data_IF_952871238440
#
_entry.id   IF_952871238440
#
_cell.length_a   1.000
_cell.length_b   1.000
_cell.length_c   1.000
_cell.angle_alpha   90.00
_cell.angle_beta   90.00
_cell.angle_gamma   90.00
#
_symmetry.space_group_name_H-M   'P 1'
#
loop_
_entity.id
_entity.type
_entity.pdbx_description
1 polymer ?
#
# COMPACT_ATOMS: atom_id res chain seq x y z
N UNK A 1 25.52 7.50 15.98
CA UNK A 1 24.58 8.87 15.78
C UNK A 1 24.34 9.66 14.57
N UNK A 2 23.72 9.01 13.75
CA UNK A 2 23.31 9.91 12.56
C UNK A 2 22.37 11.17 12.39
N UNK A 3 23.55 12.14 13.05
CA UNK A 3 22.75 13.88 12.99
C UNK A 3 21.55 13.93 11.89
N UNK A 4 20.03 13.79 12.35
CA UNK A 4 19.16 14.33 11.09
C UNK A 4 19.50 16.09 10.75
N UNK A 5 19.75 16.50 9.30
CA UNK A 5 20.21 17.61 9.04
C UNK A 5 18.89 18.19 8.90
N UNK A 6 18.57 19.35 9.15
CA UNK A 6 17.21 20.17 8.58
C UNK A 6 17.05 19.38 7.72
N UNK A 7 18.03 19.50 6.47
CA UNK A 7 17.90 19.15 5.19
C UNK A 7 17.59 17.79 4.55
N UNK A 8 17.39 16.68 5.61
CA UNK A 8 16.87 15.86 5.66
C UNK A 8 15.34 15.65 5.62
N UNK A 9 14.71 16.47 6.34
CA UNK A 9 13.57 16.23 7.00
C UNK A 9 12.99 16.98 5.70
N UNK A 10 13.83 18.28 5.20
CA UNK A 10 12.70 18.47 3.80
C UNK A 10 12.68 17.32 2.64
N UNK A 11 13.81 16.98 3.04
CA UNK A 11 13.62 15.66 1.72
C UNK A 11 12.69 14.77 2.27
N UNK A 12 12.42 14.29 3.46
CA UNK A 12 11.36 13.09 3.69
C UNK A 12 10.10 13.50 3.73
N UNK A 13 9.87 14.92 3.61
CA UNK A 13 8.64 15.43 3.03
C UNK A 13 8.38 15.37 1.69
N UNK A 14 9.16 16.36 1.41
CA UNK A 14 9.15 15.78 -0.21
C UNK A 14 9.15 14.70 -1.23
N UNK A 15 9.86 13.43 0.01
CA UNK A 15 9.07 11.92 -0.63
C UNK A 15 7.48 12.00 -0.81
N UNK A 16 7.83 12.32 0.75
CA UNK A 16 5.96 11.79 0.90
C UNK A 16 5.26 12.17 -0.03
N UNK A 17 5.01 13.38 -0.38
CA UNK A 17 4.21 14.21 -1.14
C UNK A 17 4.24 13.84 -2.54
N UNK A 18 5.40 12.85 -3.10
CA UNK A 18 5.60 12.18 -4.14
C UNK A 18 4.72 10.46 -4.67
N UNK A 19 4.10 10.14 -3.51
CA UNK A 19 3.36 8.39 -3.51
C UNK A 19 1.99 8.74 -4.00
N UNK A 20 1.70 9.77 -5.02
CA UNK A 20 0.42 10.18 -4.84
C UNK A 20 -0.10 9.04 -6.29
N UNK A 21 0.62 8.88 -6.83
CA UNK A 21 0.63 7.85 -8.14
C UNK A 21 0.41 6.31 -7.51
N UNK A 22 -0.14 5.71 -8.61
CA UNK A 22 -0.69 4.19 -8.32
C UNK A 22 0.59 3.35 -8.81
N UNK A 23 1.18 3.72 -9.83
CA UNK A 23 2.39 3.63 -11.11
C UNK A 23 2.97 4.09 -10.16
N UNK A 24 4.09 2.77 -9.51
CA UNK A 24 4.82 3.35 -8.62
C UNK A 24 6.21 3.83 -9.59
N UNK A 25 6.56 3.45 -11.06
CA UNK A 25 7.72 4.27 -11.82
C UNK A 25 7.59 5.65 -11.93
N UNK A 26 6.23 5.96 -12.25
CA UNK A 26 6.25 7.44 -11.88
C UNK A 26 6.54 8.01 -10.86
N UNK A 27 6.31 7.62 -9.35
CA UNK A 27 6.71 7.76 -8.19
C UNK A 27 8.14 7.71 -7.93
N UNK A 28 8.92 6.15 -8.76
CA UNK A 28 9.86 6.44 -8.45
C UNK A 28 11.18 7.80 -8.84
N UNK A 29 10.31 8.03 -10.04
CA UNK A 29 10.97 8.78 -11.03
C UNK A 29 11.26 10.14 -10.44
N UNK A 30 9.84 10.72 -9.97
CA UNK A 30 9.81 11.50 -8.89
C UNK A 30 10.11 11.73 -7.99
N UNK A 31 10.28 10.48 -7.04
CA UNK A 31 11.07 10.50 -6.03
C UNK A 31 13.13 11.00 -6.32
N UNK A 32 13.50 10.65 -7.43
CA UNK A 32 14.97 10.57 -7.74
C UNK A 32 14.81 12.30 -7.99
N UNK A 33 14.05 12.97 -8.79
CA UNK A 33 13.86 14.07 -8.77
C UNK A 33 13.72 14.95 -7.87
N UNK A 34 12.96 15.03 -6.82
CA UNK A 34 12.93 15.50 -5.71
C UNK A 34 14.60 15.32 -5.21
N UNK A 35 15.08 14.31 -4.70
CA UNK A 35 16.56 13.76 -4.19
C UNK A 35 17.67 15.09 -5.06
N UNK A 36 17.40 15.50 -6.18
CA UNK A 36 18.27 16.01 -6.99
C UNK A 36 17.92 17.13 -6.94
N UNK A 37 16.93 17.48 -6.45
CA UNK A 37 16.20 19.51 -6.79
C UNK A 37 16.88 19.48 -5.06
N UNK A 38 17.31 18.81 -4.40
CA UNK A 38 17.99 19.06 -3.40
C UNK A 38 19.44 19.08 -3.24
N UNK A 39 20.09 19.44 -4.35
CA UNK A 39 21.52 19.34 -4.38
C UNK A 39 21.89 17.85 -4.10
N UNK A 40 21.34 16.49 -3.97
CA UNK A 40 21.84 15.59 -3.26
C UNK A 40 21.95 14.25 -4.90
N UNK A 41 23.57 14.12 -4.68
CA UNK A 41 23.68 13.29 -6.01
C UNK A 41 22.35 12.63 -6.34
N UNK A 42 22.42 12.32 -8.40
CA UNK A 42 21.42 11.26 -8.46
C UNK A 42 21.26 9.74 -7.92
N UNK A 43 20.46 9.16 -7.36
CA UNK A 43 20.58 7.84 -6.93
C UNK A 43 20.70 6.98 -8.33
N UNK A 44 21.04 6.06 -8.47
CA UNK A 44 20.69 4.89 -9.71
C UNK A 44 19.10 4.49 -9.49
N UNK A 45 18.35 4.43 -8.36
CA UNK A 45 17.06 3.97 -8.36
C UNK A 45 16.62 4.29 -6.68
N UNK A 46 15.19 4.17 -6.87
CA UNK A 46 14.91 4.06 -5.33
C UNK A 46 13.78 2.23 -4.87
N UNK A 47 14.13 1.61 -3.68
CA UNK A 47 13.51 0.62 -3.31
C UNK A 47 13.07 0.57 -2.32
N UNK A 48 11.43 0.63 -2.28
CA UNK A 48 10.30 0.61 -1.33
C UNK A 48 10.27 -0.61 -0.74
N UNK A 49 9.90 -0.81 1.13
CA UNK A 49 9.82 -1.33 1.38
C UNK A 49 8.55 -1.22 2.54
N UNK A 50 7.59 -2.03 2.88
CA UNK A 50 6.26 -1.89 3.27
C UNK A 50 6.83 -2.80 4.78
N UNK A 51 6.21 -2.56 5.91
CA UNK A 51 6.60 -3.78 7.52
C UNK A 51 5.80 -5.22 6.69
N UNK A 52 5.21 -5.11 5.96
CA UNK A 52 5.15 -6.37 5.42
C UNK A 52 6.52 -7.54 4.59
N UNK A 53 6.47 -6.42 3.58
CA UNK A 53 8.11 -6.84 3.33
C UNK A 53 9.12 -7.24 4.26
N UNK A 54 9.42 -6.31 5.14
CA UNK A 54 10.47 -6.54 6.41
C UNK A 54 9.99 -7.55 7.15
N UNK A 55 8.66 -7.72 7.27
CA UNK A 55 8.25 -9.04 7.92
C UNK A 55 8.71 -10.54 7.20
N UNK A 56 8.26 -10.69 5.94
CA UNK A 56 8.74 -11.35 5.12
C UNK A 56 10.27 -11.70 4.97
N UNK A 57 11.14 -10.41 5.29
CA UNK A 57 12.59 -10.63 5.11
C UNK A 57 13.21 -11.24 6.26
N UNK A 58 12.47 -10.83 7.43
CA UNK A 58 13.05 -11.25 8.90
C UNK A 58 12.28 -12.79 8.88
N UNK A 59 11.43 -13.39 8.79
CA UNK A 59 10.98 -14.70 8.04
C UNK A 59 12.42 -15.25 7.83
N UNK A 60 12.49 -14.74 6.69
CA UNK A 60 13.99 -15.36 5.72
C UNK A 60 15.42 -15.63 6.15
N UNK A 61 15.45 -14.73 6.86
CA UNK A 61 16.83 -14.33 7.57
C UNK A 61 17.38 -14.00 9.39
N UNK A 62 15.97 -14.71 9.46
CA UNK A 62 15.80 -14.59 11.26
C UNK A 62 15.99 -12.87 12.05
N UNK A 63 15.95 -12.86 12.99
CA UNK A 63 15.49 -11.72 13.78
C UNK A 63 17.18 -10.84 13.73
N UNK A 64 16.67 -9.24 13.99
CA UNK A 64 17.83 -8.59 14.04
C UNK A 64 18.08 -7.78 15.77
N UNK A 65 19.01 -7.49 15.80
CA UNK A 65 19.73 -6.33 17.08
C UNK A 65 19.52 -5.33 16.11
N UNK A 66 18.83 -3.96 16.46
CA UNK A 66 19.02 -2.70 16.15
C UNK A 66 19.70 -2.03 17.27
N UNK A 67 20.84 -1.40 17.15
CA UNK A 67 21.68 -0.62 17.67
C UNK A 67 20.57 0.55 18.28
N UNK A 68 20.74 0.49 19.67
CA UNK A 68 19.67 1.68 20.38
C UNK A 68 18.43 1.51 20.57
N UNK A 69 17.81 0.48 19.84
CA UNK A 69 16.19 -0.02 19.63
C UNK A 69 16.20 -0.94 20.11
N UNK A 70 16.86 -2.22 20.20
CA UNK A 70 16.71 -3.68 20.89
C UNK A 70 16.13 -4.76 19.69
N UNK A 71 15.75 -5.68 19.84
CA UNK A 71 15.53 -6.73 18.79
C UNK A 71 14.42 -6.71 17.96
N UNK A 72 14.25 -6.74 16.61
CA UNK A 72 13.06 -7.12 15.65
C UNK A 72 12.67 -8.96 15.13
N UNK A 73 11.83 -9.07 15.80
CA UNK A 73 11.94 -10.22 15.06
C UNK A 73 10.41 -10.54 13.39
N UNK A 74 9.75 -11.24 12.95
CA UNK A 74 9.49 -11.10 12.24
C UNK A 74 7.72 -11.37 12.89
N UNK A 75 7.91 -11.95 13.83
CA UNK A 75 5.82 -11.85 14.25
C UNK A 75 5.49 -10.06 14.73
N UNK A 76 6.75 -9.60 15.40
CA UNK A 76 6.89 -8.59 16.13
C UNK A 76 7.13 -7.12 14.82
N UNK A 77 7.45 -7.30 13.89
CA UNK A 77 8.33 -6.50 12.54
C UNK A 77 6.64 -5.41 12.14
N UNK A 78 5.84 -5.96 11.80
CA UNK A 78 4.54 -4.60 11.55
C UNK A 78 4.14 -3.87 12.60
N UNK A 79 4.24 -4.73 13.59
CA UNK A 79 2.98 -3.52 15.09
C UNK A 79 4.59 -2.96 15.03
N UNK A 80 6.12 -3.51 15.39
CA UNK A 80 6.77 -2.58 16.31
C UNK A 80 7.35 -1.15 14.72
N UNK A 81 7.12 -1.48 13.78
CA UNK A 81 7.33 -0.44 12.86
C UNK A 81 6.15 0.16 12.58
N UNK A 82 4.99 0.32 12.92
CA UNK A 82 4.17 1.10 13.19
C UNK A 82 3.54 1.48 14.34
N UNK A 83 2.77 0.85 14.55
CA UNK A 83 1.65 1.30 15.98
C UNK A 83 2.44 1.40 17.46
N UNK A 84 3.09 0.24 17.42
CA UNK A 84 4.02 0.35 18.43
C UNK A 84 5.35 1.75 18.67
N UNK A 85 5.72 1.77 17.23
CA UNK A 85 6.89 3.19 17.32
C UNK A 85 6.05 4.42 17.08
N UNK A 86 4.85 4.61 16.83
CA UNK A 86 3.76 5.61 16.80
C UNK A 86 3.82 5.94 18.71
N UNK A 87 3.50 5.10 19.33
CA UNK A 87 3.38 5.24 20.63
C UNK A 87 4.47 5.53 21.71
N UNK A 88 5.30 5.09 21.21
CA UNK A 88 6.77 4.88 21.82
C UNK A 88 7.67 6.09 21.67
N UNK A 89 7.75 6.73 20.36
CA UNK A 89 8.22 7.96 19.76
C UNK A 89 6.86 8.91 19.09
N UNK A 90 6.72 9.59 20.61
CA UNK A 90 5.75 10.84 19.66
C UNK A 90 6.22 11.39 18.89
N UNK A 91 7.19 12.05 18.80
CA UNK A 91 8.47 12.95 18.00
C UNK A 91 8.89 12.38 16.89
N UNK A 92 8.77 12.79 15.72
CA UNK A 92 8.46 12.45 14.27
C UNK A 92 10.07 12.26 13.62
N UNK A 93 10.81 12.98 14.81
CA UNK A 93 12.36 12.90 13.81
C UNK A 93 13.07 11.43 15.13
N UNK A 94 12.75 11.52 15.83
CA UNK A 94 13.06 9.85 17.06
C UNK A 94 12.46 8.98 15.95
N UNK A 95 10.86 8.70 15.31
CA UNK A 95 10.73 7.41 14.80
C UNK A 95 10.85 7.67 13.58
N UNK A 96 11.70 8.56 13.08
CA UNK A 96 12.44 8.85 11.65
C UNK A 96 13.41 7.64 11.49
N UNK A 97 14.57 8.31 12.73
CA UNK A 97 15.64 8.07 13.43
C UNK A 97 15.79 6.09 13.88
N UNK A 98 14.67 5.88 14.66
CA UNK A 98 14.34 4.26 14.61
C UNK A 98 13.87 3.72 13.47
N UNK A 99 13.27 3.98 12.74
CA UNK A 99 13.19 3.60 11.07
C UNK A 99 14.19 3.27 10.05
N UNK A 100 14.77 4.66 10.34
CA UNK A 100 16.42 4.36 9.43
C UNK A 100 17.17 3.59 9.77
N UNK A 101 17.15 3.24 11.26
CA UNK A 101 18.55 2.70 12.04
C UNK A 101 18.18 1.34 11.72
N UNK A 102 16.45 0.85 12.03
CA UNK A 102 16.18 -0.45 11.33
C UNK A 102 16.48 -1.08 9.77
N UNK A 103 15.83 0.12 9.22
CA UNK A 103 16.86 -0.09 7.57
C UNK A 103 17.66 -0.46 7.40
N UNK A 104 18.89 0.74 7.72
CA UNK A 104 19.99 0.10 8.13
C UNK A 104 20.40 -1.09 8.47
N UNK A 105 19.88 -1.65 9.62
CA UNK A 105 20.21 -2.84 9.87
C UNK A 105 19.66 -3.89 9.02
N UNK A 106 19.01 -3.86 8.56
CA UNK A 106 18.10 -5.05 7.64
C UNK A 106 18.73 -4.91 6.54
N UNK A 107 18.82 -3.86 5.66
CA UNK A 107 20.10 -3.96 4.59
C UNK A 107 21.53 -4.29 4.79
N UNK A 108 22.20 -3.88 5.76
CA UNK A 108 23.97 -4.53 6.44
C UNK A 108 23.13 -6.15 6.35
N UNK A 109 22.39 -6.37 7.30
CA UNK A 109 22.45 -7.90 7.31
C UNK A 109 21.64 -8.78 6.23
N UNK A 110 21.09 -7.57 4.89
CA UNK A 110 20.95 -8.51 3.69
C UNK A 110 22.13 -8.29 2.69
N UNK A 111 23.28 -7.45 3.15
CA UNK A 111 24.32 -7.50 1.98
C UNK A 111 25.72 -8.38 2.40
N UNK A 112 25.40 -8.69 3.69
CA UNK A 112 26.36 -9.94 4.08
C UNK A 112 26.32 -11.03 4.63
N UNK A 113 24.88 -10.94 4.09
CA UNK A 113 24.08 -12.62 4.34
C UNK A 113 24.59 -13.41 3.12
N UNK A 114 25.12 -14.87 3.46
CA UNK A 114 26.28 -15.31 2.26
C UNK A 114 24.91 -16.25 1.13
N UNK A 115 23.67 -16.04 1.23
CA UNK A 115 22.67 -16.28 0.74
C UNK A 115 21.58 -15.27 -0.50
N UNK A 116 22.12 -14.27 -1.12
CA UNK A 116 21.66 -13.57 -1.59
C UNK A 116 20.43 -14.43 -2.82
N UNK A 117 20.49 -15.24 -3.28
CA UNK A 117 19.41 -16.62 -3.80
C UNK A 117 17.83 -16.40 -3.06
N UNK A 118 18.55 -16.71 -1.84
CA UNK A 118 17.24 -16.95 -0.90
C UNK A 118 16.45 -15.74 -0.85
N UNK A 119 17.68 -14.59 -0.21
CA UNK A 119 16.43 -13.51 -0.41
C UNK A 119 16.04 -12.66 -1.62
N UNK A 120 16.71 -12.82 -2.75
CA UNK A 120 16.13 -12.91 -3.74
C UNK A 120 14.44 -12.91 -4.07
N UNK A 121 14.65 -14.32 -3.71
CA UNK A 121 12.99 -15.22 -3.91
C UNK A 121 12.31 -14.72 -2.95
N UNK A 122 12.72 -14.09 -1.41
CA UNK A 122 11.78 -13.54 -0.39
C UNK A 122 10.90 -12.11 -1.30
N UNK A 123 12.27 -11.47 -1.63
CA UNK A 123 11.67 -10.32 -2.21
C UNK A 123 10.97 -10.29 -4.08
N UNK A 124 10.80 -11.59 -4.48
CA UNK A 124 10.59 -11.76 -5.69
C UNK A 124 8.54 -12.29 -5.30
N UNK A 125 8.86 -12.83 -4.44
CA UNK A 125 7.70 -13.18 -3.45
C UNK A 125 6.92 -12.00 -3.29
N UNK A 126 7.19 -11.17 -2.70
CA UNK A 126 7.01 -10.26 -2.50
C UNK A 126 6.05 -9.07 -3.38
N UNK A 127 6.98 -9.01 -4.65
CA UNK A 127 6.53 -8.01 -5.80
C UNK A 127 4.97 -8.08 -6.18
N UNK A 128 4.60 -9.19 -6.51
CA UNK A 128 3.08 -9.33 -6.56
C UNK A 128 2.01 -8.74 -5.80
N UNK A 129 2.37 -8.43 -4.35
CA UNK A 129 2.01 -8.09 -3.64
C UNK A 129 1.92 -6.76 -3.43
N UNK A 130 2.85 -5.83 -3.81
CA UNK A 130 3.25 -4.57 -4.20
C UNK A 130 3.97 -4.07 -2.59
N UNK A 131 4.49 -5.59 -2.04
CA UNK A 131 4.98 -4.48 -0.42
C UNK A 131 6.43 -4.81 -0.87
N UNK A 132 6.87 -4.94 -2.03
CA UNK A 132 8.10 -4.64 -2.66
C UNK A 132 8.59 -3.63 -3.84
N UNK A 133 8.30 -2.58 -3.98
CA UNK A 133 8.47 -2.33 -5.46
C UNK A 133 10.17 -1.70 -5.04
N UNK A 134 10.42 -1.26 -6.78
CA UNK A 134 11.78 -0.90 -6.97
C UNK A 134 11.76 0.13 -8.47
N UNK A 135 12.34 1.16 -8.60
CA UNK A 135 12.74 1.78 -9.30
C UNK A 135 14.19 1.98 -9.70
N UNK A 136 14.85 1.65 -10.81
CA UNK A 136 15.79 2.03 -11.68
C UNK A 136 15.85 2.69 -12.45
N UNK A 137 16.96 3.61 -12.33
CA UNK A 137 17.00 4.35 -13.35
C UNK A 137 17.93 3.91 -15.12
N UNK A 138 18.26 3.14 -14.73
CA UNK A 138 18.49 2.45 -15.73
C UNK A 138 17.65 1.62 -16.61
N UNK A 139 17.83 2.11 -17.65
CA UNK A 139 16.75 1.37 -18.23
C UNK A 139 16.34 0.15 -18.92
N UNK A 140 17.86 -0.85 -18.59
CA UNK A 140 17.97 -2.43 -19.06
C UNK A 140 17.56 -2.98 -17.55
N UNK A 141 18.09 -2.14 -16.35
CA UNK A 141 17.51 -2.88 -15.41
C UNK A 141 15.95 -2.26 -15.38
N UNK A 142 15.80 -1.63 -15.30
CA UNK A 142 13.89 -1.34 -15.07
C UNK A 142 13.48 -2.29 -15.73
N UNK A 143 13.57 -2.47 -17.22
CA UNK A 143 12.96 -3.85 -18.02
C UNK A 143 12.69 -5.18 -17.15
N UNK A 144 14.03 -5.47 -17.08
CA UNK A 144 14.39 -6.62 -15.77
C UNK A 144 13.61 -6.86 -14.35
N UNK A 145 13.22 -5.88 -13.89
CA UNK A 145 12.49 -5.39 -12.56
C UNK A 145 11.16 -5.15 -12.86
N UNK A 146 10.77 -4.69 -14.48
CA UNK A 146 9.24 -4.84 -15.02
C UNK A 146 8.54 -6.36 -15.08
N UNK A 147 9.63 -7.52 -15.84
CA UNK A 147 9.55 -8.79 -16.14
C UNK A 147 9.34 -9.49 -15.34
N UNK A 148 9.92 -9.34 -13.72
CA UNK A 148 9.84 -10.35 -12.66
C UNK A 148 8.81 -9.17 -11.58
N UNK A 149 8.13 -8.35 -11.84
CA UNK A 149 7.09 -7.26 -11.57
C UNK A 149 7.29 -6.83 -9.88
N UNK A 150 8.19 -6.07 -10.01
CA UNK A 150 9.00 -6.05 -8.81
C UNK A 150 8.79 -4.80 -8.75
N UNK A 151 8.78 -3.56 -9.86
CA UNK A 151 8.52 -2.43 -10.21
C UNK A 151 7.40 -1.70 -10.18
N UNK A 152 6.71 -2.44 -9.24
CA UNK A 152 5.04 -1.71 -8.91
C UNK A 152 4.69 -0.97 -9.98
N UNK A 153 4.76 -1.60 -11.50
CA UNK A 153 3.79 -0.58 -12.33
C UNK A 153 2.35 -1.12 -12.36
N UNK A 154 1.20 -0.29 -13.20
CA UNK A 154 0.12 -0.79 -12.98
C UNK A 154 0.09 -1.76 -14.31
N UNK A 155 -0.06 -3.22 -13.92
CA UNK A 155 -0.52 -4.26 -14.84
C UNK A 155 -0.93 -3.76 -16.21
N UNK A 156 -0.32 -4.33 -17.12
CA UNK A 156 -1.16 -4.03 -18.35
C UNK A 156 -2.70 -5.43 -18.68
N UNK A 157 -3.95 -4.97 -18.46
CA UNK A 157 -4.81 -5.37 -18.87
C UNK A 157 -5.01 -6.18 -19.85
N UNK A 158 -4.24 -5.72 -20.86
CA UNK A 158 -4.73 -6.46 -22.72
C UNK A 158 -5.96 -6.10 -22.99
N UNK A 159 -6.46 -6.44 -23.68
CA UNK A 159 -8.07 -6.32 -24.15
C UNK A 159 -9.11 -6.89 -22.73
N UNK A 160 -8.96 -7.24 -21.53
CA UNK A 160 -9.44 -7.24 -20.25
C UNK A 160 -10.03 -6.21 -19.51
N UNK A 161 -10.52 -6.30 -18.43
CA UNK A 161 -11.10 -5.45 -17.76
C UNK A 161 -9.69 -5.46 -16.27
N UNK A 162 -9.89 -4.24 -16.05
CA UNK A 162 -8.74 -3.66 -15.08
C UNK A 162 -9.65 -3.36 -13.63
N UNK A 163 -8.76 -4.22 -12.67
CA UNK A 163 -9.16 -3.82 -10.82
C UNK A 163 -8.14 -3.09 -10.21
N UNK A 164 -7.88 -1.88 -9.79
CA UNK A 164 -7.17 -1.22 -8.87
C UNK A 164 -7.69 -0.17 -8.36
N UNK A 165 -7.99 -0.71 -7.19
CA UNK A 165 -8.92 0.36 -5.53
C UNK A 165 -7.53 1.03 -4.61
N UNK A 166 -7.29 2.32 -4.43
CA UNK A 166 -6.32 3.20 -3.78
C UNK A 166 -6.81 4.02 -2.95
N UNK A 167 -6.22 3.58 -1.43
CA UNK A 167 -6.75 5.35 -0.67
C UNK A 167 -5.59 5.95 -0.45
N UNK A 168 -6.47 7.54 -0.17
CA UNK A 168 -5.08 8.38 -0.06
C UNK A 168 -5.41 8.84 1.80
N UNK A 169 -4.43 8.55 2.51
CA UNK A 169 -4.71 9.46 3.57
C UNK A 169 -4.52 10.71 3.99
N UNK A 170 -5.25 11.62 3.79
CA UNK A 170 -4.76 12.82 4.25
C UNK A 170 -4.83 13.67 5.73
N UNK A 171 -5.01 12.52 6.62
CA UNK A 171 -5.31 13.17 7.91
C UNK A 171 -4.06 12.66 8.50
N UNK A 172 -2.80 12.05 7.77
CA UNK A 172 -1.37 11.84 8.20
C UNK A 172 -1.43 11.39 9.32
N UNK A 173 -2.64 10.29 9.63
CA UNK A 173 -2.57 9.29 10.70
C UNK A 173 -2.14 8.10 10.45
N UNK A 174 -2.24 7.28 11.16
CA UNK A 174 -1.87 5.51 10.85
C UNK A 174 -3.35 4.81 11.01
N UNK A 175 -4.17 5.31 10.49
CA UNK A 175 -5.65 5.04 10.40
C UNK A 175 -5.67 3.86 9.45
N UNK A 176 -4.79 3.68 8.42
CA UNK A 176 -5.17 2.68 7.16
C UNK A 176 -4.64 1.36 7.83
N UNK A 177 -3.76 1.50 9.19
CA UNK A 177 -3.46 -0.07 9.65
C UNK A 177 -5.56 -0.94 9.87
N UNK A 178 -6.04 0.07 10.36
CA UNK A 178 -7.38 -0.27 10.25
C UNK A 178 -8.34 -0.46 9.24
N UNK A 179 -7.88 0.02 8.74
CA UNK A 179 -8.85 0.16 7.53
C UNK A 179 -9.09 -0.81 6.72
N UNK A 180 -10.48 -1.91 6.66
CA UNK A 180 -10.84 -2.65 5.86
C UNK A 180 -11.79 -2.57 4.30
N UNK A 181 -11.22 -3.26 3.82
CA UNK A 181 -11.74 -2.90 2.47
C UNK A 181 -12.55 -3.97 1.36
N UNK A 182 -13.49 -4.14 0.79
CA UNK A 182 -14.23 -5.08 0.39
C UNK A 182 -14.54 -4.56 -1.16
N UNK A 183 -14.17 -5.44 -2.07
CA UNK A 183 -15.10 -5.06 -3.32
C UNK A 183 -15.40 -6.27 -4.04
N UNK A 184 -16.32 -5.70 -4.95
CA UNK A 184 -17.58 -6.72 -5.64
C UNK A 184 -17.38 -5.61 -6.96
N UNK A 185 -17.46 -7.02 -7.90
CA UNK A 185 -17.93 -6.43 -9.35
C UNK A 185 -18.87 -7.13 -9.73
N UNK A 186 -19.83 -6.47 -10.54
CA UNK A 186 -20.66 -7.34 -11.76
C UNK A 186 -20.32 -6.88 -13.21
N UNK A 187 -20.35 -8.09 -13.63
CA UNK A 187 -20.18 -7.74 -15.30
C UNK A 187 -21.51 -7.86 -16.19
N UNK A 188 -21.93 -7.57 -17.00
CA UNK A 188 -22.83 -7.72 -17.80
C UNK A 188 -22.60 -7.57 -19.23
N UNK A 189 -22.46 -8.52 -19.66
CA UNK A 189 -21.91 -8.88 -21.38
C UNK A 189 -23.31 -8.53 -22.00
N UNK A 190 -22.90 -7.98 -23.28
CA UNK A 190 -24.07 -7.87 -24.18
C UNK A 190 -23.78 -9.04 -25.64
N UNK A 191 -24.51 -8.77 -26.58
CA UNK A 191 -23.96 -9.80 -27.35
C UNK A 191 -22.99 -8.80 -28.56
N UNK A 192 -23.14 -8.29 -28.82
CA UNK A 192 -22.09 -7.17 -28.74
C UNK A 192 -20.44 -7.68 -28.97
N UNK A 193 -20.37 -8.12 -27.44
CA UNK A 193 -19.20 -8.01 -27.07
C UNK A 193 -18.86 -6.80 -26.16
N UNK A 194 -19.68 -6.00 -25.87
CA UNK A 194 -19.61 -5.10 -24.82
C UNK A 194 -19.99 -5.33 -23.37
N UNK A 195 -19.50 -4.67 -22.93
CA UNK A 195 -19.12 -4.69 -21.11
C UNK A 195 -20.36 -3.99 -20.14
N UNK A 196 -21.25 -4.16 -19.32
CA UNK A 196 -21.51 -3.16 -18.33
C UNK A 196 -20.98 -3.46 -17.16
N UNK A 197 -19.76 -2.91 -16.43
CA UNK A 197 -19.52 -3.42 -15.36
C UNK A 197 -19.77 -2.43 -14.33
N UNK A 198 -20.27 -3.19 -12.77
CA UNK A 198 -20.92 -1.92 -11.81
C UNK A 198 -19.76 -2.87 -10.74
N UNK A 199 -18.86 -1.83 -10.10
CA UNK A 199 -17.70 -2.12 -9.28
C UNK A 199 -18.51 -1.64 -7.89
N UNK A 200 -18.40 -2.14 -7.02
CA UNK A 200 -18.41 -1.74 -5.32
C UNK A 200 -17.09 -1.60 -4.46
N UNK A 201 -16.75 -0.88 -4.02
CA UNK A 201 -15.84 -0.96 -2.92
C UNK A 201 -16.57 -0.08 -1.56
N UNK A 202 -16.15 -1.29 -0.42
CA UNK A 202 -16.84 -0.88 0.62
C UNK A 202 -15.74 -0.92 1.19
N UNK A 203 -15.11 0.51 2.21
CA UNK A 203 -14.38 1.05 2.79
C UNK A 203 -14.75 0.97 4.27
N UNK A 204 -13.97 0.47 5.68
CA UNK A 204 -14.51 0.41 6.83
C UNK A 204 -13.12 0.96 7.84
N UNK A 205 -13.68 2.46 8.40
CA UNK A 205 -12.84 2.24 9.36
C UNK A 205 -12.79 1.81 10.78
N UNK A 206 -11.74 0.42 10.75
CA UNK A 206 -12.11 -0.44 12.06
C UNK A 206 -11.07 -0.35 12.98
N UNK A 207 -10.76 0.95 13.52
CA UNK A 207 -9.95 1.24 14.14
C UNK A 207 -10.85 1.24 15.35
N UNK A 208 -10.43 0.52 16.74
CA UNK A 208 -10.85 -0.24 17.65
C UNK A 208 -10.94 1.38 18.92
N UNK A 209 -11.98 0.85 19.84
CA UNK A 209 -12.28 2.13 20.69
C UNK A 209 -11.24 2.51 21.73
N UNK A 210 -10.71 3.41 21.65
CA UNK A 210 -9.85 3.74 22.77
C UNK A 210 -8.34 3.29 22.15
N UNK A 211 -8.57 2.94 20.35
CA UNK A 211 -7.21 2.98 19.86
C UNK A 211 -6.33 4.43 19.85
N UNK A 212 -5.06 4.57 20.32
CA UNK A 212 -4.54 5.85 20.43
C UNK A 212 -3.74 6.35 18.82
N UNK A 213 -4.56 6.17 17.64
CA UNK A 213 -4.26 7.19 16.66
C UNK A 213 -3.42 7.93 16.61
N UNK A 214 -2.68 8.56 16.36
CA UNK A 214 -2.12 9.94 16.55
C UNK A 214 -2.43 10.60 15.10
N UNK A 215 -2.79 11.58 15.03
CA UNK A 215 -2.72 12.55 13.27
C UNK A 215 -1.78 13.47 13.34
N UNK A 216 -0.96 13.61 12.46
CA UNK A 216 0.27 14.70 12.56
C UNK A 216 -0.27 16.26 12.58
N UNK A 217 -1.41 16.25 12.06
CA UNK A 217 -1.92 17.67 11.69
C UNK A 217 -3.20 18.44 12.90
N UNK A 218 -2.91 17.27 13.65
CA UNK A 218 -3.93 18.00 14.75
C UNK A 218 -3.02 18.15 16.31
N UNK A 219 -3.29 18.84 16.76
CA UNK A 219 -2.24 19.31 17.81
C UNK A 219 -2.80 18.24 19.15
N UNK A 220 -2.22 17.11 18.76
CA UNK A 220 -2.30 16.19 20.16
C UNK A 220 -3.49 14.85 19.82
N UNK A 221 -4.75 15.47 19.18
CA UNK A 221 -6.24 14.73 19.51
C UNK A 221 -6.22 13.36 18.29
N UNK A 222 -5.77 12.43 19.22
CA UNK A 222 -5.96 10.94 18.40
C UNK A 222 -7.78 10.67 18.05
N UNK A 223 -8.12 11.43 17.11
CA UNK A 223 -9.41 11.64 16.45
C UNK A 223 -9.86 10.14 16.11
N UNK A 224 -8.57 9.13 15.50
CA UNK A 224 -9.43 7.82 14.53
C UNK A 224 -10.02 8.13 13.29
N UNK A 225 -10.29 9.22 13.09
CA UNK A 225 -10.40 9.58 11.57
C UNK A 225 -10.14 9.47 10.90
N UNK A 226 -10.58 8.51 9.72
CA UNK A 226 -9.95 8.36 8.03
C UNK A 226 -10.78 9.29 7.24
N UNK A 227 -9.76 10.55 6.87
CA UNK A 227 -10.27 11.23 6.07
C UNK A 227 -9.25 11.38 4.72
N UNK A 228 -9.82 11.25 3.84
CA UNK A 228 -9.05 10.94 2.44
C UNK A 228 -9.80 10.84 1.34
N UNK A 229 -9.11 10.30 0.03
CA UNK A 229 -9.62 10.15 -1.17
C UNK A 229 -10.06 8.36 -1.47
N UNK A 230 -10.59 8.23 -2.13
CA UNK A 230 -10.76 6.41 -2.60
C UNK A 230 -10.84 7.04 -4.09
N UNK A 231 -9.81 5.83 -4.54
CA UNK A 231 -9.85 5.72 -5.86
C UNK A 231 -9.99 4.62 -6.51
N UNK A 232 -10.71 4.55 -8.19
CA UNK A 232 -10.65 3.22 -8.64
C UNK A 232 -10.12 3.97 -10.33
N UNK A 233 -9.00 3.00 -10.56
CA UNK A 233 -8.72 3.11 -11.98
C UNK A 233 -9.81 2.02 -12.46
N UNK A 234 -10.30 2.18 -13.71
CA UNK A 234 -11.44 2.02 -14.69
C UNK A 234 -9.86 1.56 -15.95
N UNK A 235 -10.37 0.06 -16.88
CA UNK A 235 -9.71 0.48 -17.84
C UNK A 235 -9.41 1.04 -19.24
N UNK A 236 -8.21 0.74 -19.91
CA UNK A 236 -8.60 1.50 -20.89
C UNK A 236 -9.83 1.88 -21.72
N UNK A 237 -10.06 2.86 -21.89
CA UNK A 237 -11.39 2.92 -23.25
C UNK A 237 -12.57 3.02 -22.58
N UNK A 238 -12.75 2.69 -20.52
CA UNK A 238 -13.71 2.36 -20.01
C UNK A 238 -14.22 4.05 -20.25
N UNK A 239 -15.90 3.96 -20.37
CA UNK A 239 -16.67 5.04 -20.17
C UNK A 239 -17.53 5.11 -19.08
N UNK A 240 -17.12 6.20 -18.37
CA UNK A 240 -18.05 6.28 -17.18
C UNK A 240 -19.29 6.44 -16.77
N UNK A 241 -19.99 5.75 -16.59
CA UNK A 241 -21.65 5.31 -16.67
C UNK A 241 -22.66 6.44 -15.57
N UNK A 242 -21.95 6.18 -13.96
CA UNK A 242 -22.33 6.54 -13.01
C UNK A 242 -21.49 6.30 -12.09
N UNK A 243 -21.36 7.54 -10.60
CA UNK A 243 -21.16 7.18 -9.28
C UNK A 243 -21.82 7.09 -8.45
N UNK A 244 -22.14 6.75 -7.11
CA UNK A 244 -23.03 6.75 -6.25
C UNK A 244 -21.76 6.89 -5.02
N UNK A 245 -21.96 7.54 -3.93
CA UNK A 245 -21.61 7.19 -2.38
C UNK A 245 -22.32 6.86 -1.56
N UNK A 246 -22.58 6.28 -1.15
CA UNK A 246 -23.43 5.26 0.23
C UNK A 246 -24.94 5.25 -0.76
N UNK A 247 -25.42 5.18 -1.73
CA UNK A 247 -26.08 5.09 -2.46
C UNK A 247 -26.75 6.32 -3.20
N UNK A 248 -26.18 7.88 -3.09
CA UNK A 248 -26.46 8.72 -3.43
C UNK A 248 -25.86 8.95 -4.81
N UNK A 249 -25.73 9.92 -5.49
CA UNK A 249 -25.38 10.33 -6.59
C UNK A 249 -24.11 11.25 -6.41
N UNK A 250 -23.07 10.88 -6.90
CA UNK A 250 -22.00 11.76 -6.12
C UNK A 250 -21.41 12.23 -7.77
N UNK A 251 -20.71 13.62 -7.90
CA UNK A 251 -19.63 13.99 -8.92
C UNK A 251 -18.62 13.76 -8.60
N UNK A 252 -17.58 12.27 -9.12
CA UNK A 252 -16.47 12.39 -9.09
C UNK A 252 -15.53 13.04 -9.55
N UNK A 253 -14.04 13.37 -9.15
CA UNK A 253 -13.18 13.74 -9.87
C UNK A 253 -12.59 12.97 -10.39
N UNK A 254 -12.28 13.38 -11.90
CA UNK A 254 -11.92 12.23 -13.08
C UNK A 254 -10.43 12.56 -13.47
N UNK A 255 -9.35 11.54 -13.57
CA UNK A 255 -8.31 11.61 -13.84
C UNK A 255 -7.63 10.99 -14.67
N UNK A 256 -6.53 11.00 -15.55
CA UNK A 256 -6.15 9.97 -16.19
C UNK A 256 -4.66 9.47 -15.24
N UNK A 257 -4.33 8.05 -15.07
CA UNK A 257 -3.22 7.42 -15.16
C UNK A 257 -2.83 6.49 -16.18
N UNK A 258 -1.80 6.36 -16.55
CA UNK A 258 -1.50 5.78 -17.61
C UNK A 258 -1.96 5.39 -18.97
N UNK A 259 -3.03 6.36 -18.93
CA UNK A 259 -3.84 6.33 -20.37
C UNK A 259 -4.98 5.92 -19.87
N UNK A 260 -5.44 5.58 -18.45
CA UNK A 260 -6.69 4.85 -17.93
C UNK A 260 -7.33 6.13 -17.43
N UNK A 261 -8.85 6.08 -17.21
CA UNK A 261 -9.54 6.86 -16.08
C UNK A 261 -9.65 6.41 -14.83
N UNK A 262 -9.27 7.39 -13.84
CA UNK A 262 -9.24 7.54 -12.54
C UNK A 262 -10.61 8.13 -12.19
N UNK A 263 -10.90 7.21 -11.36
CA UNK A 263 -12.29 7.80 -10.40
C UNK A 263 -12.09 7.98 -9.14
N UNK A 264 -12.18 9.01 -8.83
CA UNK A 264 -11.63 9.90 -6.99
C UNK A 264 -13.12 10.16 -6.54
N UNK A 265 -13.05 10.15 -5.29
CA UNK A 265 -14.02 10.73 -4.54
C UNK A 265 -13.81 10.67 -2.65
N UNK A 266 -13.82 11.87 -2.46
CA UNK A 266 -13.70 12.35 -0.81
C UNK A 266 -14.27 11.16 -0.09
N UNK A 267 -13.57 10.56 0.83
CA UNK A 267 -14.33 9.87 2.00
C UNK A 267 -13.95 10.72 3.36
N UNK A 268 -14.76 10.41 4.50
CA UNK A 268 -13.97 11.36 5.94
C UNK A 268 -15.27 10.22 7.01
N UNK A 269 -14.24 9.27 7.51
CA UNK A 269 -14.88 8.30 8.10
C UNK A 269 -14.36 8.24 9.44
N UNK A 270 -15.37 8.21 10.49
CA UNK A 270 -14.72 8.24 11.99
C UNK A 270 -14.71 6.82 12.01
N UNK A 271 -14.52 6.44 14.10
CA UNK A 271 -14.23 4.78 14.06
C UNK A 271 -15.44 4.44 14.06
N UNK A 272 -15.45 2.94 13.36
CA UNK A 272 -16.60 2.12 13.44
C UNK A 272 -17.03 2.36 11.84
N UNK A 273 -17.26 3.70 11.07
CA UNK A 273 -17.65 4.12 10.00
C UNK A 273 -17.69 3.59 8.64
N UNK A 274 -18.53 3.78 7.99
CA UNK A 274 -17.89 2.76 6.44
C UNK A 274 -18.58 4.05 5.38
N UNK A 275 -17.96 3.95 4.26
CA UNK A 275 -18.46 3.97 2.94
C UNK A 275 -18.33 3.36 2.25
N UNK A 276 -19.41 3.33 0.80
CA UNK A 276 -19.90 2.45 -0.28
C UNK A 276 -19.12 3.42 -1.71
N UNK A 277 -18.58 3.30 -2.28
CA UNK A 277 -18.55 3.73 -3.39
C UNK A 277 -19.02 2.83 -4.58
N UNK A 278 -19.93 3.16 -5.38
CA UNK A 278 -20.52 2.21 -6.42
C UNK A 278 -20.09 3.04 -7.70
N UNK A 279 -19.48 2.30 -8.78
CA UNK A 279 -18.63 3.06 -10.24
C UNK A 279 -19.44 2.01 -11.02
N UNK A 280 -20.64 2.70 -11.89
CA UNK A 280 -20.30 1.89 -13.50
C UNK A 280 -19.86 2.41 -14.48
N UNK A 281 -19.60 1.87 -15.12
CA UNK A 281 -18.65 2.03 -16.97
C UNK A 281 -19.28 0.84 -17.48
N UNK A 282 -18.70 1.29 -18.99
CA UNK A 282 -19.01 1.04 -20.69
C UNK A 282 -17.75 0.84 -21.05
N UNK A 283 -17.30 -0.44 -21.12
CA UNK A 283 -16.74 -0.96 -22.11
C UNK A 283 -16.93 -1.73 -23.50
N UNK A 284 -16.46 -0.69 -24.33
CA UNK A 284 -16.93 -0.91 -25.81
C UNK A 284 -16.61 -2.49 -26.49
N UNK A 285 -15.44 -2.99 -25.85
CA UNK A 285 -15.05 -4.61 -26.48
C UNK A 285 -14.39 -4.89 -25.40
N UNK A 286 -15.61 -5.92 -24.67
CA UNK A 286 -14.43 -6.91 -23.77
C UNK A 286 -14.07 -8.04 -24.23
N UNK A 287 -13.16 -8.13 -25.05
CA UNK A 287 -12.67 -9.92 -25.06
C UNK A 287 -12.66 -10.21 -24.32
N UNK A 288 -13.35 -11.63 -24.72
CA UNK A 288 -13.65 -12.34 -23.40
C UNK A 288 -12.43 -14.02 -22.87
N UNK A 289 -11.78 -13.17 -21.66
CA UNK A 289 -10.84 -13.70 -20.93
C UNK A 289 -11.21 -13.88 -19.60
N UNK A 290 -12.47 -14.12 -19.20
CA UNK A 290 -12.85 -14.52 -17.73
C UNK A 290 -11.73 -15.52 -17.20
N UNK A 291 -10.73 -14.89 -16.83
CA UNK A 291 -9.44 -15.37 -15.97
C UNK A 291 -10.23 -15.14 -14.52
N UNK A 292 -11.47 -16.06 -13.83
CA UNK A 292 -11.28 -16.15 -12.53
C UNK A 292 -10.08 -16.29 -11.92
N UNK A 293 -9.19 -15.28 -11.29
CA UNK A 293 -8.48 -15.31 -10.20
C UNK A 293 -9.02 -15.36 -8.93
N UNK A 294 -9.61 -16.03 -8.41
CA UNK A 294 -9.95 -15.98 -7.17
C UNK A 294 -8.38 -15.54 -6.58
N UNK A 295 -8.42 -14.29 -5.75
CA UNK A 295 -7.71 -13.70 -5.01
C UNK A 295 -8.33 -14.42 -3.86
N UNK A 296 -7.58 -15.11 -2.85
CA UNK A 296 -8.04 -15.87 -1.70
C UNK A 296 -8.47 -14.56 -0.30
N UNK A 297 -9.01 -14.87 0.36
CA UNK A 297 -10.07 -13.98 1.83
C UNK A 297 -8.47 -15.13 2.51
N UNK A 298 -7.97 -13.52 3.11
CA UNK A 298 -7.28 -13.58 4.93
C UNK A 298 -8.20 -14.68 5.08
N UNK A 299 -7.16 -15.68 5.73
CA UNK A 299 -7.65 -16.61 6.61
C UNK A 299 -8.07 -15.59 7.83
N UNK A 300 -9.38 -16.00 8.24
CA UNK A 300 -9.94 -15.86 10.05
C UNK A 300 -9.28 -16.56 10.75
N UNK A 301 -8.60 -15.82 11.82
CA UNK A 301 -8.42 -16.39 13.21
C UNK A 301 -9.36 -17.41 13.70
N UNK A 302 -9.23 -19.00 13.63
CA UNK A 302 -9.66 -19.99 14.03
C UNK A 302 -9.77 -20.03 15.81
N UNK A 303 -10.75 -19.63 16.20
CA UNK A 303 -10.93 -19.33 17.39
C UNK A 303 -10.87 -21.02 17.99
N UNK A 304 -9.35 -21.47 19.17
CA UNK A 304 -9.40 -22.81 19.97
C UNK A 304 -10.50 -22.66 21.00
N UNK A 305 -11.44 -23.03 20.43
CA UNK A 305 -12.22 -23.49 21.50
C UNK A 305 -11.66 -24.59 22.15
N UNK A 306 -11.17 -24.18 23.17
CA UNK A 306 -10.84 -25.72 24.83
C UNK A 306 -11.97 -26.17 25.25
N UNK A 307 -12.48 -27.48 24.38
CA UNK A 307 -13.14 -28.34 25.81
C UNK A 307 -12.06 -29.26 26.31
N UNK A 308 -12.48 -29.31 27.83
CA UNK A 308 -11.88 -30.00 28.64
C UNK A 308 -12.49 -31.28 28.71
N UNK A 309 -11.98 -32.66 28.26
CA UNK A 309 -12.83 -33.48 28.56
C UNK A 309 -12.20 -34.05 29.62
N UNK A 310 -13.17 -34.22 30.58
CA UNK A 310 -13.00 -35.30 32.33
C UNK A 310 -13.11 -37.01 31.79
N UNK A 311 -12.37 -37.47 31.90
CA UNK A 311 -12.62 -39.11 31.65
C UNK A 311 -11.62 -39.94 32.33
N UNK A 312 -12.09 -40.60 33.05
CA UNK A 312 -11.84 -41.53 34.42
C UNK A 312 -11.42 -42.71 33.24
N UNK A 313 -10.29 -43.24 34.12
CA UNK A 313 -9.62 -44.50 34.51
C UNK A 313 -8.59 -44.71 34.49
#
# INVERSE_FOLDING_TARGET
MVDLRPADTELAEALRDTGTSANFPTTGKAMLRAVQARGRPRPDGVIVLDPLAMRKLLEATGPVAVPGYGRIDAAGAVAKLTRDADLRWPDQDERRRYHQAVLATLVARFLSGNDLVATGRVLGAAGPGRNVQVYAADPGLQRMLAGHRLDGALADPGDGDYLAVHTTNRSRSRVDLFQRRGIRQVVRLARDGSAQVTRIVKVVNAVPAGEPVRSADAAGEASGRSAGTLATILPPGAELVSATLDGRPVRPELATEQGRPVVRVGIDLGPGRAATLAVSYRLRTAAATATASSTGSAPTPRSCSTRPSCGSR
#
